data_IF_012239610980
#
_entry.id   IF_012239610980
#
_cell.length_a   1.000
_cell.length_b   1.000
_cell.length_c   1.000
_cell.angle_alpha   90.00
_cell.angle_beta   90.00
_cell.angle_gamma   90.00
#
_symmetry.space_group_name_H-M   'P 1'
#
loop_
_entity.id
_entity.type
_entity.pdbx_description
1 polymer ?
#
# COMPACT_ATOMS: atom_id res chain seq x y z
N UNK A 1 -21.34 -3.76 2.85
CA UNK A 1 -19.48 -3.72 2.76
C UNK A 1 -18.93 -4.66 1.43
N UNK A 2 -19.84 -5.08 0.63
CA UNK A 2 -19.84 -5.70 -0.71
C UNK A 2 -18.70 -5.22 -1.64
N UNK A 3 -18.84 -3.38 -1.44
CA UNK A 3 -17.92 -3.09 -2.00
C UNK A 3 -16.55 -3.01 -2.41
N UNK A 4 -16.10 -2.86 -1.11
CA UNK A 4 -15.04 -2.70 -0.58
C UNK A 4 -14.16 -3.86 -1.10
N UNK A 5 -14.58 -4.68 -0.69
CA UNK A 5 -13.79 -6.50 -0.65
C UNK A 5 -13.95 -6.66 -2.19
N UNK A 6 -15.00 -6.22 -2.95
CA UNK A 6 -14.62 -6.43 -4.68
C UNK A 6 -13.40 -5.16 -5.35
N UNK A 7 -13.25 -4.45 -4.54
CA UNK A 7 -12.61 -3.44 -4.78
C UNK A 7 -10.96 -4.04 -4.42
N UNK A 8 -11.06 -4.37 -3.17
CA UNK A 8 -9.49 -5.14 -2.78
C UNK A 8 -8.71 -6.45 -3.56
N UNK A 9 -10.11 -7.21 -3.91
CA UNK A 9 -9.89 -8.34 -4.88
C UNK A 9 -9.32 -8.27 -6.23
N UNK A 10 -9.90 -6.99 -6.72
CA UNK A 10 -10.37 -7.03 -7.89
C UNK A 10 -8.72 -5.67 -8.29
N UNK A 11 -8.30 -4.36 -7.35
CA UNK A 11 -6.87 -4.01 -7.20
C UNK A 11 -5.86 -5.33 -7.28
N UNK A 12 -5.88 -6.14 -6.47
CA UNK A 12 -5.11 -7.22 -6.17
C UNK A 12 -4.43 -8.24 -7.55
N UNK A 13 -5.23 -7.90 -8.48
CA UNK A 13 -4.60 -8.65 -9.98
C UNK A 13 -3.87 -7.43 -10.36
N UNK A 14 -3.82 -6.46 -10.34
CA UNK A 14 -3.15 -5.30 -11.27
C UNK A 14 -2.59 -4.88 -10.50
N UNK A 15 -2.33 -5.45 -9.25
CA UNK A 15 -0.60 -5.05 -8.24
C UNK A 15 0.11 -5.79 -8.35
N UNK A 16 1.49 -5.77 -8.31
CA UNK A 16 2.81 -6.80 -8.11
C UNK A 16 2.87 -6.50 -7.34
N UNK A 17 2.48 -7.70 -6.12
CA UNK A 17 3.49 -7.58 -4.88
C UNK A 17 4.74 -8.08 -4.71
N UNK A 18 5.63 -7.69 -4.86
CA UNK A 18 7.45 -7.57 -4.54
C UNK A 18 7.90 -8.14 -3.35
N UNK A 19 8.75 -8.97 -3.78
CA UNK A 19 9.47 -9.59 -2.46
C UNK A 19 9.76 -8.15 -1.68
N UNK A 20 10.82 -8.57 -0.41
CA UNK A 20 11.04 -7.25 0.53
C UNK A 20 12.36 -7.22 0.01
N UNK A 21 12.68 -6.03 -0.93
CA UNK A 21 14.11 -5.68 -1.33
C UNK A 21 15.33 -5.20 -0.40
N UNK A 22 16.26 -5.81 -0.09
CA UNK A 22 17.31 -5.82 0.99
C UNK A 22 18.24 -4.40 0.23
N UNK A 23 17.97 -3.07 0.99
CA UNK A 23 19.00 -2.53 0.78
C UNK A 23 18.83 -1.61 -0.39
N UNK A 24 19.18 -0.37 -0.26
CA UNK A 24 18.90 1.06 -1.57
C UNK A 24 17.91 2.18 -1.17
N UNK A 25 19.12 2.72 -2.43
CA UNK A 25 19.04 4.94 -2.21
C UNK A 25 17.47 4.56 -2.52
N UNK A 26 16.89 5.83 -1.52
CA UNK A 26 15.67 6.58 -1.68
C UNK A 26 14.81 7.07 -3.41
N UNK A 27 16.03 6.77 -4.21
CA UNK A 27 15.55 7.69 -5.29
C UNK A 27 15.27 6.57 -6.25
N UNK A 28 15.10 5.75 -5.46
CA UNK A 28 14.60 4.43 -7.17
C UNK A 28 14.40 2.69 -6.37
N UNK A 29 13.19 2.45 -6.65
CA UNK A 29 12.78 1.42 -5.60
C UNK A 29 12.32 1.52 -4.13
N UNK A 30 10.80 1.52 -4.65
CA UNK A 30 9.69 0.89 -3.35
C UNK A 30 8.57 0.16 -3.92
N UNK A 31 8.69 -1.22 -4.23
CA UNK A 31 7.92 -2.14 -4.51
C UNK A 31 8.29 -3.14 -3.30
N UNK A 32 9.60 -3.01 -2.47
CA UNK A 32 8.82 -3.74 -1.39
C UNK A 32 10.08 -3.35 -0.29
N UNK A 33 10.16 -3.38 0.95
CA UNK A 33 10.82 -3.08 2.35
C UNK A 33 11.40 -5.00 2.59
N UNK A 34 13.02 -4.97 2.91
CA UNK A 34 13.40 -5.86 3.43
C UNK A 34 13.53 -6.73 4.90
N UNK A 35 12.92 -5.76 5.41
CA UNK A 35 12.71 -6.02 7.83
C UNK A 35 11.60 -6.53 7.38
N UNK A 36 10.71 -6.52 6.42
CA UNK A 36 9.35 -7.26 6.66
C UNK A 36 8.85 -8.19 5.25
N UNK A 37 9.00 -9.54 5.62
CA UNK A 37 9.30 -10.89 4.96
C UNK A 37 7.51 -11.20 4.17
N UNK A 38 6.55 -9.78 4.16
CA UNK A 38 5.87 -10.21 3.64
C UNK A 38 5.77 -9.04 2.43
N UNK A 39 5.00 -10.25 1.36
CA UNK A 39 4.51 -9.23 0.07
C UNK A 39 3.17 -8.46 0.03
N UNK A 40 3.57 -7.14 0.37
CA UNK A 40 2.69 -6.23 0.30
C UNK A 40 3.22 -4.92 -0.33
N UNK A 41 1.74 -4.35 -0.52
CA UNK A 41 1.92 -3.02 -1.57
C UNK A 41 2.08 -1.52 -0.86
N UNK A 42 2.38 -0.90 -0.80
CA UNK A 42 2.56 0.33 -0.73
C UNK A 42 1.14 1.57 -1.10
N UNK A 43 -0.03 1.65 -0.17
CA UNK A 43 -0.89 2.59 0.04
C UNK A 43 -0.69 3.74 0.48
N UNK A 44 -0.40 3.73 1.57
CA UNK A 44 -0.56 5.09 2.17
C UNK A 44 0.38 5.21 3.57
N UNK A 45 0.63 6.57 3.79
CA UNK A 45 1.63 7.13 5.06
C UNK A 45 0.27 8.02 5.80
N UNK A 46 0.59 8.03 7.09
CA UNK A 46 -0.22 8.92 7.95
C UNK A 46 0.98 9.28 8.79
N UNK A 47 1.37 10.97 9.07
CA UNK A 47 2.44 11.16 10.23
C UNK A 47 1.39 11.40 11.36
N UNK A 48 2.53 10.77 12.28
CA UNK A 48 2.23 10.29 13.67
C UNK A 48 2.61 11.87 14.40
N UNK A 49 4.26 11.54 13.96
CA UNK A 49 4.76 12.72 15.36
C UNK A 49 5.38 13.02 14.32
N UNK A 50 5.70 14.83 13.60
CA UNK A 50 6.70 15.80 13.20
C UNK A 50 8.32 15.66 13.79
N UNK A 51 8.60 15.66 14.96
CA UNK A 51 9.67 16.04 15.52
C UNK A 51 10.72 14.43 15.28
N UNK A 52 9.78 13.66 15.51
CA UNK A 52 10.31 11.76 15.33
C UNK A 52 10.42 11.55 13.74
N UNK A 53 9.56 12.48 12.76
CA UNK A 53 9.30 12.00 11.22
C UNK A 53 9.30 10.75 11.25
N UNK A 54 7.94 10.39 12.33
CA UNK A 54 7.68 9.05 12.96
C UNK A 54 5.96 8.81 11.99
N UNK A 55 5.80 7.98 11.18
CA UNK A 55 4.60 8.03 10.36
C UNK A 55 3.44 6.09 10.62
N UNK A 56 2.84 6.17 10.71
CA UNK A 56 2.14 4.67 10.27
C UNK A 56 2.21 4.68 8.44
N UNK A 57 2.38 3.88 8.45
CA UNK A 57 2.30 3.12 6.41
C UNK A 57 1.13 2.37 6.53
N UNK A 58 0.41 2.06 5.57
CA UNK A 58 -0.37 1.02 5.57
C UNK A 58 0.00 0.30 3.89
N UNK A 59 -0.02 -0.57 4.36
CA UNK A 59 0.56 -1.62 2.91
C UNK A 59 -0.85 -2.73 2.83
N UNK A 60 -1.23 -3.11 1.71
CA UNK A 60 -2.08 -4.06 1.32
C UNK A 60 -1.31 -5.65 0.90
N UNK A 61 -1.44 -6.31 1.26
CA UNK A 61 -1.43 -7.67 1.12
C UNK A 61 -2.21 -8.46 -0.21
N UNK A 62 -1.72 -9.60 -0.23
CA UNK A 62 -1.85 -10.29 -1.29
C UNK A 62 -3.62 -11.05 -1.11
N UNK A 63 -3.27 -11.25 0.22
CA UNK A 63 -4.99 -11.66 0.66
C UNK A 63 -5.74 -10.76 0.71
N UNK A 64 -5.69 -9.50 0.35
CA UNK A 64 -6.75 -8.54 0.82
C UNK A 64 -6.79 -8.28 1.87
N UNK A 65 -6.26 -8.34 3.10
CA UNK A 65 -5.92 -7.82 4.37
C UNK A 65 -4.62 -6.49 4.14
N UNK A 66 -4.70 -5.79 5.27
CA UNK A 66 -3.77 -4.75 5.13
C UNK A 66 -2.55 -4.90 6.83
N UNK A 67 -1.40 -4.08 6.26
CA UNK A 67 -0.47 -4.19 7.43
C UNK A 67 -0.24 -2.84 7.77
N UNK A 68 -0.01 -2.42 8.82
CA UNK A 68 0.50 -0.89 9.35
C UNK A 68 1.49 -1.20 9.75
N UNK A 69 2.79 -0.19 9.05
CA UNK A 69 4.17 -0.55 10.06
C UNK A 69 4.44 1.15 10.29
N UNK A 70 4.85 0.93 11.72
CA UNK A 70 5.77 2.07 12.37
C UNK A 70 7.06 2.36 11.63
N UNK A 71 6.64 3.48 11.15
CA UNK A 71 7.73 4.23 10.34
C UNK A 71 8.70 5.46 10.84
N UNK A 72 10.57 5.53 10.87
CA UNK A 72 10.83 6.33 10.89
C UNK A 72 11.78 6.95 10.24
N UNK A 73 11.55 8.03 9.55
CA UNK A 73 12.79 8.48 8.41
C UNK A 73 13.45 9.61 9.26
N UNK A 74 15.14 8.62 9.16
CA UNK A 74 15.85 9.63 9.70
C UNK A 74 17.21 9.52 8.25
N UNK A 75 16.69 10.91 8.09
CA UNK A 75 17.84 11.58 6.83
C UNK A 75 17.57 10.60 5.24
N UNK A 76 18.69 9.95 5.61
CA UNK A 76 18.52 8.86 4.18
C UNK A 76 17.90 7.35 3.95
N UNK A 77 17.86 7.25 5.74
CA UNK A 77 17.49 5.95 6.53
C UNK A 77 15.81 6.21 7.06
N UNK A 78 15.43 4.52 7.00
CA UNK A 78 14.00 4.31 7.03
C UNK A 78 14.38 3.09 7.92
N UNK A 79 13.60 3.54 9.18
CA UNK A 79 13.26 2.23 9.88
C UNK A 79 11.99 2.03 9.78
N UNK A 80 12.04 0.18 9.63
CA UNK A 80 10.46 -0.21 9.98
C UNK A 80 10.14 -0.98 10.75
N UNK A 81 9.16 -1.16 11.40
CA UNK A 81 8.60 -1.84 12.57
C UNK A 81 7.09 -2.61 12.12
N UNK A 82 6.50 -4.07 12.35
CA UNK A 82 5.03 -4.08 11.79
C UNK A 82 4.20 -3.17 13.56
N UNK A 83 3.39 -2.82 13.09
CA UNK A 83 2.40 -2.28 14.30
C UNK A 83 1.25 -3.56 14.16
N UNK A 84 0.48 -3.42 13.43
CA UNK A 84 -0.62 -4.68 13.19
C UNK A 84 -0.41 -5.57 11.83
N UNK A 85 -0.90 -6.24 12.30
CA UNK A 85 -0.78 -7.23 10.81
C UNK A 85 -2.44 -8.23 10.82
N UNK A 86 -2.93 -8.29 9.54
CA UNK A 86 -4.16 -9.03 9.16
C UNK A 86 -5.36 -7.84 9.11
N UNK A 87 -4.79 -6.45 9.07
CA UNK A 87 -5.74 -5.47 9.41
C UNK A 87 -6.91 -5.83 8.74
N UNK A 88 -8.11 -5.43 8.83
CA UNK A 88 -9.28 -5.70 7.72
C UNK A 88 -9.69 -3.79 7.27
N UNK A 89 -10.48 -3.66 6.46
CA UNK A 89 -10.83 -2.39 5.82
C UNK A 89 -11.20 -1.30 6.62
N UNK A 90 -12.42 -2.00 7.75
CA UNK A 90 -12.95 -1.53 9.09
C UNK A 90 -12.37 -1.20 10.00
N UNK A 91 -11.28 -1.99 10.61
CA UNK A 91 -10.16 -1.33 11.35
C UNK A 91 -8.80 -0.60 10.74
N UNK A 92 -9.00 0.06 9.71
CA UNK A 92 -8.07 0.85 9.14
C UNK A 92 -9.76 2.14 9.47
N UNK A 93 -10.64 2.14 9.06
CA UNK A 93 -11.32 3.23 9.84
C UNK A 93 -11.36 3.49 11.21
N UNK A 94 -11.69 2.86 12.12
CA UNK A 94 -11.50 2.89 13.08
C UNK A 94 -9.94 3.08 13.60
N UNK A 95 -8.98 2.50 13.14
CA UNK A 95 -7.18 3.10 13.41
C UNK A 95 -6.76 4.93 12.79
N UNK A 96 -7.50 4.91 11.73
CA UNK A 96 -7.04 6.35 10.77
C UNK A 96 -8.26 7.59 10.59
N UNK A 97 -8.94 6.73 10.52
CA UNK A 97 -10.49 8.07 10.14
C UNK A 97 -11.26 7.61 9.29
N UNK A 98 -12.32 7.65 9.46
CA UNK A 98 -13.57 7.24 7.57
C UNK A 98 -12.82 7.99 6.38
N UNK A 99 -11.70 9.22 6.78
CA UNK A 99 -11.02 9.95 5.11
C UNK A 99 -9.98 9.15 5.21
N UNK A 100 -9.62 8.64 5.75
CA UNK A 100 -7.79 7.91 5.32
C UNK A 100 -8.92 6.96 4.79
N UNK A 101 -9.30 5.99 5.49
CA UNK A 101 -10.02 4.61 4.60
C UNK A 101 -10.57 5.09 3.28
N UNK A 102 -11.46 6.03 3.19
CA UNK A 102 -11.95 6.77 2.17
C UNK A 102 -10.66 6.69 0.62
N UNK A 103 -9.80 7.53 1.25
CA UNK A 103 -8.60 7.79 0.38
C UNK A 103 -7.86 6.51 -0.33
N UNK A 104 -7.80 5.61 0.79
CA UNK A 104 -7.50 4.02 0.16
C UNK A 104 -8.15 3.53 -1.05
N UNK A 105 -9.71 4.07 -0.73
CA UNK A 105 -10.70 2.86 -1.79
C UNK A 105 -10.65 4.18 -3.08
N UNK A 106 -10.44 5.09 -2.92
CA UNK A 106 -10.17 5.97 -3.98
C UNK A 106 -8.72 5.67 -4.57
N UNK A 107 -7.39 5.51 -4.05
CA UNK A 107 -6.44 5.03 -4.46
C UNK A 107 -6.75 3.60 -5.34
N UNK A 108 -7.31 2.57 -4.42
CA UNK A 108 -7.41 1.19 -4.96
C UNK A 108 -7.84 0.96 -6.33
N UNK A 109 -9.34 2.22 -6.49
CA UNK A 109 -9.72 2.51 -8.19
C UNK A 109 -8.65 3.11 -8.53
N UNK A 110 -8.39 4.21 -8.40
CA UNK A 110 -7.18 4.66 -9.87
C UNK A 110 -6.20 3.69 -10.26
N UNK A 111 -5.93 2.91 -9.41
CA UNK A 111 -4.89 1.58 -9.78
C UNK A 111 -5.43 1.06 -10.72
N UNK A 112 -7.03 0.69 -10.29
CA UNK A 112 -7.71 -0.61 -11.07
C UNK A 112 -7.73 0.42 -12.12
N UNK A 113 -8.54 1.85 -11.98
CA UNK A 113 -8.79 2.40 -13.57
C UNK A 113 -7.73 2.25 -14.41
N UNK A 114 -6.54 2.74 -14.17
CA UNK A 114 -4.99 3.13 -15.12
C UNK A 114 -4.66 1.99 -15.36
N UNK A 115 -4.73 0.95 -14.47
CA UNK A 115 -4.44 -0.40 -15.24
C UNK A 115 -5.39 -1.35 -16.30
N UNK A 116 -6.62 -0.82 -15.98
CA UNK A 116 -7.49 -1.26 -17.30
C UNK A 116 -7.96 -0.61 -18.70
N UNK A 117 -6.98 1.01 -18.63
CA UNK A 117 -6.88 1.91 -20.01
C UNK A 117 -5.46 1.82 -20.32
N UNK A 118 -4.43 0.77 -19.69
CA UNK A 118 -3.42 0.47 -19.97
C UNK A 118 -3.34 -0.74 -20.67
N UNK A 119 -4.41 -1.63 -20.29
CA UNK A 119 -4.27 -3.02 -21.23
C UNK A 119 -5.36 -2.64 -22.65
N UNK A 120 -5.87 -2.03 -22.36
CA UNK A 120 -6.89 -1.41 -23.67
C UNK A 120 -5.75 -0.64 -24.70
N UNK A 121 -4.92 0.03 -24.39
CA UNK A 121 -4.12 0.76 -25.19
C UNK A 121 -3.15 -0.17 -25.81
N UNK A 122 -2.53 -1.01 -24.98
CA UNK A 122 -2.19 -2.33 -25.60
C UNK A 122 -2.89 -2.95 -26.54
N UNK A 123 -3.56 -2.97 -26.64
CA UNK A 123 -4.89 -4.00 -27.63
C UNK A 123 -5.06 -3.67 -28.74
N UNK A 124 -4.68 -1.87 -29.00
CA UNK A 124 -4.74 -1.25 -30.14
C UNK A 124 -3.47 -1.09 -31.45
N UNK A 125 -2.58 -1.64 -30.40
CA UNK A 125 -0.88 -1.58 -31.11
C UNK A 125 -0.89 -3.03 -31.96
N UNK A 126 -1.69 -3.54 -31.92
CA UNK A 126 -1.83 -5.12 -32.30
C UNK A 126 -2.46 -5.81 -33.57
N UNK A 127 -3.15 -4.35 -34.10
CA UNK A 127 -4.34 -4.79 -35.00
C UNK A 127 -3.55 -3.76 -36.22
#
# INVERSE_FOLDING_TARGET
MDNIDHIIKKVSKYISFGQPVSSGSVFSQRISDPRIAISAYYMSMKLRNEEEQYYHEIWLKKEGHFVITEAWYKDSNVSRKIFQDNVSYEDIKNIFGEEDAHGLAIRMTEIIKKSEKEDWSSSKKRA
#
